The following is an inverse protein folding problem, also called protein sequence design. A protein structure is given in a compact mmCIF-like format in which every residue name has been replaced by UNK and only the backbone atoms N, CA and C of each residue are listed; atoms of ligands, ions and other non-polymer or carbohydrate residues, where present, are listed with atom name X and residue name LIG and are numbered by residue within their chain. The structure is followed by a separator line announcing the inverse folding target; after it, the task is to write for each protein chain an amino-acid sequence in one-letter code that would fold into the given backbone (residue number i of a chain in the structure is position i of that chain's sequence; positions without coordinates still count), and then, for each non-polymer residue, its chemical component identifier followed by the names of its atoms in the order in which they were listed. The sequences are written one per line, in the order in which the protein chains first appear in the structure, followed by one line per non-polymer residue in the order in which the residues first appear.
data_IF_161968429021
#
_entry.id   IF_161968429021
#
_cell.length_a   1.000
_cell.length_b   1.000
_cell.length_c   1.000
_cell.angle_alpha   90.00
_cell.angle_beta   90.00
_cell.angle_gamma   90.00
#
_symmetry.space_group_name_H-M   'P 1'
#
loop_
_entity.id
_entity.type
_entity.pdbx_description
1 polymer ?
#
# COMPACT_ATOMS: atom_id res chain seq x y z
N UNK A 1 10.58 -2.15 -15.47
CA UNK A 1 10.59 -3.62 -16.16
C UNK A 1 9.74 -3.49 -17.66
N UNK A 2 10.04 -4.39 -18.75
CA UNK A 2 10.04 -4.10 -19.82
C UNK A 2 8.26 -3.76 -19.72
N UNK A 3 8.04 -2.94 -20.67
CA UNK A 3 6.69 -2.68 -20.96
C UNK A 3 5.59 -3.54 -21.55
N UNK A 4 4.38 -3.75 -20.96
CA UNK A 4 3.40 -4.68 -20.84
C UNK A 4 4.23 -6.10 -20.76
N UNK A 5 4.76 -6.55 -20.00
CA UNK A 5 5.05 -7.24 -18.97
C UNK A 5 4.25 -7.68 -17.79
N UNK A 6 4.11 -9.10 -17.80
CA UNK A 6 2.98 -9.18 -16.40
C UNK A 6 3.58 -10.39 -15.93
N UNK A 7 4.21 -10.20 -14.03
CA UNK A 7 4.62 -11.13 -13.64
C UNK A 7 4.09 -11.39 -12.05
N UNK A 8 4.28 -12.55 -11.25
CA UNK A 8 3.93 -12.36 -9.78
C UNK A 8 4.67 -11.97 -8.70
N UNK A 9 4.21 -11.18 -8.07
CA UNK A 9 5.44 -10.79 -6.84
C UNK A 9 6.84 -11.66 -6.87
N UNK A 10 8.28 -10.95 -6.48
CA UNK A 10 9.16 -11.86 -6.55
C UNK A 10 9.00 -12.18 -4.94
N UNK A 11 10.55 -13.50 -4.89
CA UNK A 11 10.46 -13.58 -3.00
C UNK A 11 10.12 -12.68 -2.37
N UNK A 12 11.11 -11.88 -2.52
CA UNK A 12 11.21 -10.69 -1.60
C UNK A 12 10.28 -9.51 -1.53
N UNK A 13 9.38 -9.32 -2.68
CA UNK A 13 7.97 -8.42 -2.71
C UNK A 13 6.96 -9.42 -1.95
N UNK A 14 6.99 -10.89 -1.49
CA UNK A 14 6.02 -11.57 -1.34
C UNK A 14 6.39 -11.74 0.65
N UNK A 15 7.77 -11.42 0.93
CA UNK A 15 8.27 -11.33 2.39
C UNK A 15 7.65 -9.95 2.68
N UNK A 16 8.11 -9.16 1.91
CA UNK A 16 7.52 -7.91 2.07
C UNK A 16 6.44 -7.82 2.75
N UNK A 17 5.64 -7.97 1.54
CA UNK A 17 3.90 -8.03 2.09
C UNK A 17 3.44 -8.84 3.30
N UNK A 18 4.57 -9.77 3.51
CA UNK A 18 4.13 -10.61 5.19
C UNK A 18 4.61 -9.48 5.92
N UNK A 19 5.20 -9.34 5.99
CA UNK A 19 6.40 -7.99 7.05
C UNK A 19 5.09 -7.63 7.41
N UNK A 20 4.63 -6.71 6.22
CA UNK A 20 3.44 -5.57 6.51
C UNK A 20 1.91 -5.82 6.75
N UNK A 21 1.22 -7.05 5.96
CA UNK A 21 0.24 -7.19 6.49
C UNK A 21 -0.04 -9.00 6.85
N UNK A 22 0.98 -9.34 7.25
CA UNK A 22 0.89 -10.65 7.58
C UNK A 22 0.38 -11.28 6.50
N UNK A 23 -1.20 -12.30 7.18
CA UNK A 23 -1.76 -13.37 6.62
C UNK A 23 -3.06 -12.02 6.22
N UNK A 24 -2.91 -10.94 6.28
CA UNK A 24 -4.20 -9.97 5.95
C UNK A 24 -4.39 -10.14 4.21
N UNK A 25 -3.01 -10.64 3.86
CA UNK A 25 -2.93 -10.01 2.24
C UNK A 25 -2.44 -11.26 1.91
N UNK A 26 -2.95 -11.83 0.55
CA UNK A 26 -2.75 -13.42 0.21
C UNK A 26 -1.74 -13.01 -1.40
N UNK A 27 -0.49 -12.52 -0.81
CA UNK A 27 0.69 -11.93 -1.72
C UNK A 27 0.85 -13.13 -3.13
N UNK A 28 0.53 -14.60 -2.54
CA UNK A 28 1.03 -15.49 -3.78
C UNK A 28 -0.51 -14.97 -5.36
N UNK A 29 -1.54 -14.37 -4.99
CA UNK A 29 -2.51 -14.43 -5.76
C UNK A 29 -2.50 -12.64 -6.63
N UNK A 30 -1.21 -12.05 -6.28
CA UNK A 30 -1.51 -10.71 -6.96
C UNK A 30 0.02 -10.88 -7.94
N UNK A 31 -0.37 -10.11 -8.87
CA UNK A 31 0.64 -9.63 -10.20
C UNK A 31 0.69 -8.40 -10.37
N UNK A 32 1.77 -7.95 -10.82
CA UNK A 32 2.26 -6.33 -11.32
C UNK A 32 2.06 -6.73 -12.72
N UNK A 33 1.25 -5.59 -13.66
CA UNK A 33 1.39 -5.51 -14.74
C UNK A 33 2.15 -4.21 -15.06
N UNK A 34 2.92 -4.18 -15.89
CA UNK A 34 3.91 -3.32 -16.34
C UNK A 34 3.32 -2.38 -18.03
N UNK A 35 2.97 -1.27 -18.01
CA UNK A 35 2.20 -0.09 -18.73
C UNK A 35 3.16 0.94 -19.12
N UNK A 36 3.17 1.11 -20.85
CA UNK A 36 3.60 2.11 -21.34
C UNK A 36 2.50 3.33 -20.90
N UNK A 37 3.54 4.58 -21.23
CA UNK A 37 2.72 6.13 -20.96
C UNK A 37 1.80 6.37 -20.25
N UNK A 38 1.30 5.27 -18.57
CA UNK A 38 0.65 6.15 -17.81
C UNK A 38 2.03 6.14 -17.01
N UNK A 39 1.74 7.86 -15.68
CA UNK A 39 2.08 8.27 -14.91
C UNK A 39 2.38 7.52 -13.74
N UNK A 40 1.44 7.13 -12.75
CA UNK A 40 0.94 6.96 -11.63
C UNK A 40 0.55 4.86 -11.51
N UNK A 41 1.22 4.47 -10.67
CA UNK A 41 0.47 2.92 -10.30
C UNK A 41 -0.97 3.11 -9.78
N UNK A 42 -1.78 1.76 -9.69
CA UNK A 42 -2.83 1.85 -9.64
C UNK A 42 -3.44 0.19 -9.45
N UNK A 43 -4.74 0.18 -8.65
CA UNK A 43 -4.65 -1.32 -8.20
C UNK A 43 -6.29 -1.71 -8.99
N UNK A 44 -6.13 -2.88 -9.87
CA UNK A 44 -7.14 -2.78 -10.57
C UNK A 44 -7.60 -4.40 -10.35
N UNK A 45 -8.79 -4.26 -9.00
CA UNK A 45 -9.21 -5.30 -7.93
C UNK A 45 -8.22 -6.11 -7.29
N UNK A 46 -8.57 -7.60 -6.65
CA UNK A 46 -8.30 -8.36 -5.56
C UNK A 46 -6.44 -8.75 -5.87
N UNK A 47 -5.83 -8.58 -6.99
CA UNK A 47 -4.74 -9.18 -7.39
C UNK A 47 -3.95 -8.64 -8.65
N UNK A 48 -4.03 -7.38 -9.30
CA UNK A 48 -3.61 -6.79 -10.31
C UNK A 48 -3.42 -5.35 -9.66
N UNK A 49 -1.79 -5.38 -9.57
CA UNK A 49 -0.87 -3.98 -9.02
C UNK A 49 -0.63 -3.70 -11.11
N UNK A 50 -1.22 -2.52 -11.78
CA UNK A 50 -0.31 -1.94 -12.99
C UNK A 50 0.32 -0.50 -12.25
N UNK A 51 1.36 -0.52 -13.00
CA UNK A 51 2.60 -0.05 -12.43
C UNK A 51 3.23 0.59 -14.03
N UNK A 52 3.45 2.04 -13.94
CA UNK A 52 4.21 2.22 -15.10
C UNK A 52 5.61 1.90 -15.41
N UNK A 53 5.69 1.90 -16.78
CA UNK A 53 6.94 0.56 -17.05
C UNK A 53 8.51 1.49 -16.65
N UNK A 54 8.62 2.15 -17.00
CA UNK A 54 9.50 3.38 -16.65
C UNK A 54 9.71 3.01 -15.43
N UNK A 55 9.18 2.79 -14.48
CA UNK A 55 9.57 2.87 -13.01
C UNK A 55 9.54 1.72 -11.92
N UNK A 56 8.50 0.37 -12.53
CA UNK A 56 8.50 -0.44 -12.57
C UNK A 56 10.12 -1.08 -12.27
N UNK A 57 10.01 -1.61 -10.92
CA UNK A 57 11.47 -2.51 -10.94
C UNK A 57 11.15 -4.44 -10.81
N UNK A 58 12.18 -4.79 -11.26
CA UNK A 58 12.74 -5.84 -11.11
C UNK A 58 12.14 -6.42 -10.19
N UNK A 59 12.35 -6.14 -9.15
CA UNK A 59 12.05 -6.61 -7.43
C UNK A 59 11.77 -5.33 -6.51
N UNK A 60 10.85 -4.91 -6.05
CA UNK A 60 10.36 -3.93 -5.53
C UNK A 60 11.22 -3.84 -4.15
N UNK A 61 11.55 -5.23 -3.31
CA UNK A 61 12.10 -5.30 -2.17
C UNK A 61 13.85 -5.50 -1.99
N UNK A 62 14.26 -5.00 -3.44
CA UNK A 62 15.67 -5.39 -3.58
C UNK A 62 16.19 -4.16 -2.65
N UNK A 63 17.75 -4.26 -2.16
CA UNK A 63 18.44 -3.42 -1.11
C UNK A 63 18.63 -1.97 -1.94
N UNK A 64 18.93 -1.81 -3.02
CA UNK A 64 19.15 -0.82 -3.96
C UNK A 64 17.65 0.12 -4.38
N UNK A 65 16.60 -0.71 -4.32
CA UNK A 65 15.84 -0.01 -4.28
C UNK A 65 15.14 0.90 -3.29
N UNK A 66 15.14 2.53 -3.94
CA UNK A 66 14.98 3.45 -2.88
C UNK A 66 14.19 3.80 -1.94
N UNK A 67 14.01 3.39 -0.81
CA UNK A 67 12.65 3.02 0.50
C UNK A 67 11.56 3.96 -0.05
N UNK A 68 11.44 4.98 -0.46
CA UNK A 68 10.41 5.85 -1.35
C UNK A 68 9.60 5.18 -1.91
N UNK A 69 10.29 4.58 -2.97
CA UNK A 69 10.23 3.43 -4.10
C UNK A 69 9.12 2.42 -3.34
N UNK A 70 10.16 1.47 -2.41
CA UNK A 70 9.59 -0.05 -1.71
C UNK A 70 7.93 0.65 -0.92
N UNK A 71 8.21 1.66 -0.33
CA UNK A 71 6.81 2.79 0.35
C UNK A 71 5.74 3.00 -0.63
N UNK A 72 5.74 3.69 -1.30
CA UNK A 72 4.71 3.61 -2.75
C UNK A 72 4.59 2.57 -3.37
N UNK A 73 5.48 0.92 -3.28
CA UNK A 73 4.85 -0.27 -3.56
C UNK A 73 3.79 -0.72 -2.47
N UNK A 74 4.62 -0.58 -1.26
CA UNK A 74 3.60 -0.93 0.06
C UNK A 74 2.22 -0.15 -0.10
N UNK A 75 2.08 1.41 -0.53
CA UNK A 75 1.04 2.15 -0.62
C UNK A 75 -0.40 1.37 -1.65
N UNK A 76 0.45 0.72 -2.76
CA UNK A 76 -0.50 -0.14 -3.65
C UNK A 76 -0.68 -1.49 -3.13
N UNK A 77 0.36 -2.36 -2.35
CA UNK A 77 -0.42 -3.27 -1.57
C UNK A 77 -1.32 -2.95 -0.87
N UNK A 78 -1.50 -1.84 -0.37
CA UNK A 78 -2.48 -1.87 0.45
C UNK A 78 -4.29 -1.83 -0.19
N UNK A 79 -4.07 -1.13 -1.25
CA UNK A 79 -5.30 -1.39 -2.34
C UNK A 79 -5.58 -2.23 -2.47
N UNK A 80 -4.14 -3.39 -2.69
CA UNK A 80 -4.94 -4.66 -2.96
C UNK A 80 -5.34 -5.36 -1.70
N UNK A 81 -5.30 -4.96 -0.14
CA UNK A 81 -5.34 -5.81 0.36
C UNK A 81 -6.98 -5.14 0.61
N UNK A 82 -7.48 -4.00 0.62
CA UNK A 82 -8.51 -3.71 0.65
C UNK A 82 -9.69 -4.43 -0.60
N UNK A 83 -9.20 -4.39 -1.62
CA UNK A 83 -9.80 -5.32 -2.46
C UNK A 83 -10.18 -6.92 -2.23
N UNK A 84 -9.07 -7.22 -1.79
CA UNK A 84 -9.12 -8.46 -0.88
C UNK A 84 -10.21 -9.19 0.30
N UNK A 85 -10.14 -8.20 0.95
CA UNK A 85 -11.01 -7.54 2.07
C UNK A 85 -12.43 -7.08 1.92
N UNK A 86 -12.63 -6.90 0.28
CA UNK A 86 -14.37 -6.82 0.48
C UNK A 86 -14.64 -5.22 -0.18
N UNK A 87 -13.50 -4.87 0.04
CA UNK A 87 -13.85 -2.77 -0.83
C UNK A 87 -13.54 -2.66 -2.19
N UNK A 88 -15.11 -2.04 -2.33
CA UNK A 88 -15.06 -1.97 -3.86
C UNK A 88 -14.02 -0.53 -4.32
N UNK A 89 -12.94 -0.77 -5.06
CA UNK A 89 -12.02 0.68 -5.03
C UNK A 89 -12.59 1.59 -6.16
N UNK A 90 -13.17 1.25 -6.79
CA UNK A 90 -13.93 2.56 -7.53
C UNK A 90 -15.13 2.89 -6.91
N UNK A 91 -15.98 2.31 -6.34
CA UNK A 91 -17.31 3.05 -5.59
C UNK A 91 -16.67 3.95 -4.23
N UNK A 92 -15.05 3.26 -3.66
CA UNK A 92 -14.97 3.84 -2.60
C UNK A 92 -13.73 5.25 -2.98
N UNK A 93 -13.27 5.18 -3.88
CA UNK A 93 -12.37 6.22 -4.32
C UNK A 93 -13.47 7.71 -4.68
N UNK A 94 -14.28 7.41 -5.90
CA UNK A 94 -15.75 8.28 -5.78
C UNK A 94 -15.91 9.18 -4.83
N UNK A 95 -16.28 8.24 -3.30
CA UNK A 95 -16.54 8.46 -2.49
C UNK A 95 -15.74 9.44 -1.39
N UNK A 96 -14.60 9.45 -1.76
CA UNK A 96 -13.28 9.93 -1.28
C UNK A 96 -13.08 11.04 -1.66
N UNK A 97 -13.09 11.25 -2.77
CA UNK A 97 -13.21 12.34 -3.65
C UNK A 97 -11.13 12.42 -4.71
N UNK A 98 -10.89 13.41 -5.36
CA UNK A 98 -9.72 13.51 -5.58
C UNK A 98 -8.94 14.79 -5.26
N UNK A 99 -9.50 15.88 -4.34
CA UNK A 99 -8.93 17.19 -3.56
C UNK A 99 -7.94 16.57 -2.44
N UNK A 100 -7.17 17.72 -1.77
CA UNK A 100 -5.78 17.36 -1.22
C UNK A 100 -6.34 16.30 -0.11
N UNK A 101 -7.65 16.83 0.82
CA UNK A 101 -8.22 16.29 1.78
C UNK A 101 -8.27 14.77 1.80
N UNK A 102 -8.62 13.91 0.30
CA UNK A 102 -8.28 12.54 0.11
C UNK A 102 -7.28 12.30 0.78
N UNK A 103 -5.92 12.57 1.09
CA UNK A 103 -4.79 12.15 1.32
C UNK A 103 -4.21 12.59 2.80
N UNK A 104 -4.87 13.61 3.41
CA UNK A 104 -4.69 13.75 4.92
C UNK A 104 -5.39 13.21 5.30
N UNK A 105 -4.51 12.97 6.66
CA UNK A 105 -4.97 12.20 7.84
C UNK A 105 -4.57 12.53 8.94
N UNK A 106 -4.83 12.05 10.33
CA UNK A 106 -4.44 12.83 11.44
C UNK A 106 -4.62 11.66 12.55
N UNK A 107 -3.73 11.15 13.63
CA UNK A 107 -3.55 10.28 14.39
C UNK A 107 -3.81 10.61 15.39
N UNK A 108 -4.55 10.92 15.92
CA UNK A 108 -4.51 11.53 17.50
C UNK A 108 -4.38 10.31 18.35
N UNK A 109 -3.68 10.39 19.09
CA UNK A 109 -3.32 9.51 19.96
C UNK A 109 -4.40 9.01 20.84
N UNK A 110 -5.28 9.37 20.98
CA UNK A 110 -6.71 8.86 21.68
C UNK A 110 -7.58 8.10 20.55
N UNK A 111 -7.66 8.47 19.42
CA UNK A 111 -8.17 8.03 18.17
C UNK A 111 -7.72 6.78 18.04
N UNK A 112 -6.33 5.75 17.78
CA UNK A 112 -5.74 5.24 17.32
C UNK A 112 -6.85 3.78 18.04
N UNK A 113 -7.93 3.01 17.09
CA UNK A 113 -8.53 2.15 17.41
C UNK A 113 -9.19 1.58 16.35
N UNK A 114 -9.95 0.23 16.23
CA UNK A 114 -10.00 -0.15 14.88
C UNK A 114 -11.26 0.68 14.50
N UNK A 115 -12.11 1.35 14.88
CA UNK A 115 -12.73 2.07 14.26
C UNK A 115 -12.67 3.37 13.54
N UNK A 116 -11.87 4.17 14.12
CA UNK A 116 -10.82 4.98 13.52
C UNK A 116 -9.98 4.64 12.26
N UNK A 117 -9.32 3.79 12.38
CA UNK A 117 -8.65 3.20 10.53
C UNK A 117 -9.90 3.02 9.69
N UNK A 118 -11.20 2.19 10.35
CA UNK A 118 -11.95 1.76 9.39
C UNK A 118 -12.93 3.26 8.84
N UNK A 119 -12.82 4.53 9.61
CA UNK A 119 -13.34 5.29 8.94
C UNK A 119 -12.47 6.95 8.28
N UNK A 120 -10.69 6.00 8.04
CA UNK A 120 -10.14 6.19 6.80
C UNK A 120 -10.46 6.23 5.59
N UNK A 121 -10.36 7.08 4.40
CA UNK A 121 -10.90 6.68 3.27
C UNK A 121 -9.71 5.41 2.64
N UNK A 122 -9.93 5.36 1.72
CA UNK A 122 -9.35 4.23 1.15
C UNK A 122 -7.63 4.59 0.68
N UNK A 123 -7.31 5.93 0.10
CA UNK A 123 -5.76 6.79 0.21
C UNK A 123 -5.31 6.92 0.99
N UNK A 124 -6.19 7.48 2.56
CA UNK A 124 -5.79 7.74 4.00
C UNK A 124 -5.41 6.20 4.46
N UNK A 125 -6.15 5.54 4.27
CA UNK A 125 -5.70 3.80 4.98
C UNK A 125 -4.13 3.73 4.34
N UNK A 126 -3.98 3.37 2.97
CA UNK A 126 -2.84 2.95 2.36
C UNK A 126 -1.45 4.27 2.63
N UNK A 127 -2.06 5.55 2.72
CA UNK A 127 -0.91 6.88 3.26
C UNK A 127 -0.46 6.05 4.73
N UNK A 128 -1.98 6.26 5.59
CA UNK A 128 -1.26 5.18 6.83
C UNK A 128 -0.28 4.40 6.88
N UNK A 129 -0.73 3.15 6.09
CA UNK A 129 0.49 1.49 5.71
C UNK A 129 1.81 1.92 5.16
N UNK A 130 1.58 3.25 4.26
CA UNK A 130 2.77 3.63 3.75
C UNK A 130 3.96 4.53 4.67
N UNK A 131 3.14 5.45 5.23
CA UNK A 131 3.79 5.84 6.30
C UNK A 131 4.31 5.25 7.30
N UNK A 132 3.38 4.14 8.15
CA UNK A 132 3.94 3.24 8.91
C UNK A 132 5.34 2.16 8.74
N UNK A 133 5.36 2.05 7.00
CA UNK A 133 6.38 1.30 6.77
C UNK A 133 8.15 2.39 6.62
N UNK A 134 7.59 3.56 6.44
CA UNK A 134 8.76 4.57 6.44
C UNK A 134 8.77 4.70 7.88
N UNK A 135 8.14 4.81 8.53
CA UNK A 135 8.32 4.85 10.27
C UNK A 135 9.51 4.00 10.28
N UNK A 136 9.00 2.47 10.56
CA UNK A 136 9.56 1.23 10.48
C UNK A 136 11.25 1.29 10.04
N UNK A 137 11.50 2.22 9.13
CA UNK A 137 12.72 2.12 8.78
C UNK A 137 13.56 3.60 8.84
N UNK A 138 13.03 4.11 9.94
CA UNK A 138 13.47 5.49 9.68
C UNK A 138 13.00 6.55 9.16
N UNK A 139 12.64 6.66 8.15
CA UNK A 139 12.39 7.07 7.35
C UNK A 139 11.20 8.01 7.86
N UNK A 140 10.95 9.36 7.06
CA UNK A 140 9.66 10.22 7.38
C UNK A 140 8.30 10.23 7.14
N UNK A 141 7.54 10.08 8.52
CA UNK A 141 6.49 10.63 8.50
C UNK A 141 5.69 11.25 9.18
N UNK A 142 4.60 11.85 9.01
CA UNK A 142 3.58 12.93 9.74
C UNK A 142 3.01 12.52 11.55
N UNK A 143 3.76 11.51 11.78
CA UNK A 143 3.51 10.87 13.43
C UNK A 143 4.87 10.10 13.67
N UNK A 144 4.56 10.05 14.90
CA UNK A 144 5.85 9.03 15.59
C UNK A 144 5.58 7.70 15.37
N UNK A 145 6.58 6.88 15.36
CA UNK A 145 6.57 5.60 14.95
C UNK A 145 5.76 4.74 16.01
N UNK A 146 5.61 5.26 16.99
CA UNK A 146 4.52 4.52 18.22
C UNK A 146 2.80 4.41 17.69
N UNK A 147 3.03 5.07 17.09
CA UNK A 147 1.80 5.89 16.86
C UNK A 147 1.23 5.03 15.88
N UNK A 148 1.91 3.82 14.89
CA UNK A 148 1.73 3.03 13.70
C UNK A 148 1.59 1.84 14.33
N UNK A 149 2.66 1.65 15.54
CA UNK A 149 3.00 0.58 15.56
C UNK A 149 1.31 0.04 16.46
N UNK A 150 0.78 1.19 17.32
CA UNK A 150 -0.78 0.83 17.91
C UNK A 150 -1.94 0.63 17.36
N UNK A 151 -2.04 1.13 15.91
CA UNK A 151 -2.78 0.42 14.99
C UNK A 151 -2.90 -0.52 14.20
N UNK A 152 -1.30 -0.59 14.11
CA UNK A 152 -1.25 -2.21 13.14
C UNK A 152 -1.77 -3.40 13.01
N UNK A 153 -2.53 -3.43 13.79
CA UNK A 153 -3.19 -5.11 13.74
C UNK A 153 -4.83 -4.59 12.92
N UNK A 154 -5.07 -3.19 12.66
CA UNK A 154 -5.86 -3.17 11.52
C UNK A 154 -5.79 -3.66 9.85
N UNK A 155 -4.20 -3.71 9.63
CA UNK A 155 -4.14 -3.99 8.23
C UNK A 155 -3.15 -4.96 8.40
N UNK A 156 -2.30 -5.66 9.67
CA UNK A 156 -1.97 -6.81 9.93
C UNK A 156 -2.32 -8.00 10.75
N UNK A 157 -2.62 -9.17 9.89
CA UNK A 157 -2.77 -9.83 11.11
C UNK A 157 -1.70 -11.24 11.12
N UNK A 158 -1.80 -11.92 12.29
CA UNK A 158 -1.04 -12.68 12.63
C UNK A 158 -0.88 -14.05 11.96
#
# INVERSE_FOLDING_TARGET
MKPLALRRLTAGERALAAEVFGEGLDAARVRLFAIPAWRRAFVAGPGLVVWPAATARPDFAAPDVPLRTQAVFVHELTHVWQAQNGVSLILAKLRAGDGPGAYAYDLAEHLAGEREFAALNIEQQAMVVEHAFLASRGGPAPHPPELYANIRSNWRRA
#
